data_IF_604918063818
#
_entry.id   IF_604918063818
#
_cell.length_a   1.000
_cell.length_b   1.000
_cell.length_c   1.000
_cell.angle_alpha   90.00
_cell.angle_beta   90.00
_cell.angle_gamma   90.00
#
_symmetry.space_group_name_H-M   'P 1'
#
loop_
_entity.id
_entity.type
_entity.pdbx_description
1 polymer ?
#
# COMPACT_ATOMS: atom_id res chain seq x y z
N UNK A 1 -10.42 -0.98 -13.51
CA UNK A 1 -9.24 -1.58 -13.96
C UNK A 1 -9.34 -3.16 -14.03
N UNK A 2 -9.03 -3.87 -14.92
CA UNK A 2 -9.42 -5.60 -15.54
C UNK A 2 -8.01 -5.99 -14.55
N UNK A 3 -8.27 -7.39 -14.05
CA UNK A 3 -7.40 -7.79 -13.48
C UNK A 3 -5.97 -8.22 -14.22
N UNK A 4 -6.62 -7.94 -15.85
CA UNK A 4 -5.43 -8.44 -16.77
C UNK A 4 -4.26 -6.95 -16.65
N UNK A 5 -5.04 -6.06 -16.55
CA UNK A 5 -3.80 -4.90 -16.48
C UNK A 5 -3.23 -4.83 -15.16
N UNK A 6 -3.75 -5.59 -14.12
CA UNK A 6 -2.58 -5.45 -13.03
C UNK A 6 -1.45 -6.68 -13.21
N UNK A 7 -2.22 -7.60 -13.29
CA UNK A 7 -0.98 -8.68 -13.98
C UNK A 7 0.16 -7.98 -15.11
N UNK A 8 -0.26 -6.99 -15.68
CA UNK A 8 0.41 -6.75 -17.15
C UNK A 8 1.51 -4.88 -16.36
N UNK A 9 1.05 -4.93 -15.09
CA UNK A 9 1.68 -4.14 -14.01
C UNK A 9 2.82 -4.64 -13.51
N UNK A 10 3.22 -5.69 -13.35
CA UNK A 10 4.44 -6.43 -13.25
C UNK A 10 5.03 -6.74 -14.16
N UNK A 11 5.65 -5.92 -14.79
CA UNK A 11 6.63 -5.83 -15.83
C UNK A 11 7.90 -5.41 -15.96
N UNK A 12 8.80 -5.77 -16.37
CA UNK A 12 10.51 -5.24 -16.23
C UNK A 12 10.72 -4.40 -17.10
N UNK A 13 11.31 -3.44 -17.21
CA UNK A 13 11.17 -2.22 -17.75
C UNK A 13 12.60 -1.57 -17.60
N UNK A 14 13.42 -1.15 -18.16
CA UNK A 14 14.72 -0.49 -18.26
C UNK A 14 15.47 -1.61 -18.07
N UNK A 15 16.79 -1.13 -17.37
CA UNK A 15 17.98 -2.05 -16.84
C UNK A 15 18.22 -1.85 -15.61
N UNK A 16 18.86 -2.62 -14.65
CA UNK A 16 18.96 -2.73 -13.12
C UNK A 16 19.86 -1.70 -12.62
N UNK A 17 20.86 -1.32 -13.75
CA UNK A 17 21.86 -0.52 -13.28
C UNK A 17 21.50 0.66 -13.58
N UNK A 18 20.74 1.18 -14.19
CA UNK A 18 19.80 2.39 -14.55
C UNK A 18 19.05 2.89 -12.82
N UNK A 19 18.06 1.38 -12.49
CA UNK A 19 17.67 1.42 -11.59
C UNK A 19 17.91 1.80 -10.75
N UNK A 20 19.45 1.21 -9.81
CA UNK A 20 20.59 1.19 -9.22
C UNK A 20 20.81 2.13 -8.76
N UNK A 21 21.93 3.08 -10.19
CA UNK A 21 21.71 4.32 -10.53
C UNK A 21 20.97 5.60 -9.84
N UNK A 22 19.39 5.17 -9.74
CA UNK A 22 18.47 6.10 -9.74
C UNK A 22 18.50 6.39 -8.21
N UNK A 23 18.42 4.95 -7.31
CA UNK A 23 17.97 4.75 -5.96
C UNK A 23 19.37 5.04 -5.45
N UNK A 24 20.74 5.00 -5.41
CA UNK A 24 22.02 4.83 -5.00
C UNK A 24 22.24 6.34 -3.98
N UNK A 25 21.81 7.31 -4.69
CA UNK A 25 22.11 8.59 -3.97
C UNK A 25 20.99 8.79 -2.59
N UNK A 26 19.93 7.82 -2.53
CA UNK A 26 18.88 8.31 -1.45
C UNK A 26 19.61 7.64 -0.54
N UNK A 27 19.93 6.69 -0.43
CA UNK A 27 20.46 4.99 0.00
C UNK A 27 20.82 5.68 1.62
N UNK A 28 21.82 7.00 1.35
CA UNK A 28 21.63 7.49 2.93
C UNK A 28 20.72 8.12 3.76
N UNK A 29 19.45 8.44 3.18
CA UNK A 29 18.38 8.88 3.97
C UNK A 29 17.76 7.48 4.66
N UNK A 30 17.46 7.61 5.87
CA UNK A 30 16.84 6.90 6.80
C UNK A 30 15.49 6.52 6.62
N UNK A 31 14.59 7.34 6.00
CA UNK A 31 13.13 7.28 5.82
C UNK A 31 13.39 6.57 4.12
N UNK A 32 13.91 7.32 3.10
CA UNK A 32 13.59 6.14 2.17
C UNK A 32 14.55 4.82 1.88
N UNK A 33 15.28 4.63 2.85
CA UNK A 33 15.90 3.49 3.02
C UNK A 33 15.05 2.43 3.56
N UNK A 34 13.88 2.62 4.74
CA UNK A 34 13.37 1.92 5.67
C UNK A 34 11.83 1.78 4.28
N UNK A 35 11.18 2.45 3.87
CA UNK A 35 10.13 2.33 3.08
C UNK A 35 10.64 1.69 1.90
N UNK A 36 11.70 1.58 1.07
CA UNK A 36 12.36 0.55 0.34
C UNK A 36 12.80 -0.60 0.59
N UNK A 37 13.47 -0.77 2.17
CA UNK A 37 12.99 -2.31 2.72
C UNK A 37 11.90 -2.99 3.15
N UNK A 38 10.64 -1.93 3.58
CA UNK A 38 9.59 -2.25 3.69
C UNK A 38 8.74 -2.71 2.54
N UNK A 39 9.08 -2.58 1.32
CA UNK A 39 8.91 -2.88 0.32
C UNK A 39 9.43 -4.77 -0.27
N UNK A 40 10.64 -4.56 0.03
CA UNK A 40 11.26 -5.84 -0.44
C UNK A 40 11.02 -6.88 1.25
N UNK A 41 9.93 -6.45 2.33
CA UNK A 41 9.68 -7.12 3.19
C UNK A 41 8.40 -8.19 2.60
N UNK A 42 8.02 -7.69 1.96
CA UNK A 42 6.21 -8.16 1.75
C UNK A 42 6.10 -9.66 1.59
N UNK A 43 7.43 -9.94 0.55
CA UNK A 43 6.66 -11.78 0.53
C UNK A 43 7.85 -12.24 1.33
N UNK A 44 8.75 -12.01 2.72
CA UNK A 44 9.05 -12.76 3.58
C UNK A 44 8.09 -12.64 4.90
N UNK A 45 6.81 -11.95 4.96
CA UNK A 45 5.91 -11.98 5.97
C UNK A 45 5.12 -13.68 6.18
N UNK A 46 5.04 -14.21 4.92
CA UNK A 46 4.88 -15.42 4.47
C UNK A 46 5.30 -16.30 5.22
N UNK A 47 6.82 -16.52 4.49
CA UNK A 47 7.53 -17.23 5.14
C UNK A 47 8.32 -17.41 6.94
N UNK A 48 8.32 -16.05 7.22
CA UNK A 48 8.80 -15.45 8.52
C UNK A 48 7.53 -15.88 9.68
N UNK A 49 6.36 -16.17 9.17
CA UNK A 49 5.27 -16.20 9.69
C UNK A 49 5.10 -14.79 10.61
N UNK A 50 5.66 -13.93 9.79
CA UNK A 50 5.15 -11.89 10.47
C UNK A 50 3.78 -11.76 10.36
N UNK A 51 3.18 -11.06 10.88
CA UNK A 51 2.34 -10.43 10.57
C UNK A 51 2.04 -9.38 9.68
N UNK A 52 1.36 -8.81 8.85
CA UNK A 52 0.68 -7.38 8.06
C UNK A 52 1.32 -6.44 9.23
N UNK A 53 1.71 -5.49 8.65
CA UNK A 53 2.80 -4.26 9.01
C UNK A 53 2.09 -2.77 7.97
N UNK A 54 1.70 -1.98 8.19
CA UNK A 54 1.43 -0.52 7.64
C UNK A 54 2.40 0.77 7.49
N UNK A 55 3.10 1.09 6.86
CA UNK A 55 4.24 2.31 6.56
C UNK A 55 3.40 3.27 6.14
N UNK A 56 3.26 4.44 7.14
CA UNK A 56 2.54 5.54 6.47
C UNK A 56 3.75 6.72 6.67
N UNK A 57 4.01 7.24 5.68
CA UNK A 57 5.05 7.93 5.07
C UNK A 57 4.02 9.38 5.30
N UNK A 58 4.11 10.16 6.12
CA UNK A 58 3.53 11.27 6.10
C UNK A 58 4.33 12.50 6.73
N UNK A 59 4.05 13.88 5.81
CA UNK A 59 4.85 15.50 6.24
C UNK A 59 4.15 16.18 4.61
N UNK A 60 4.51 17.53 5.18
CA UNK A 60 4.35 18.58 4.25
C UNK A 60 4.65 18.10 2.65
N UNK A 61 3.62 19.08 2.01
CA UNK A 61 3.72 18.92 0.19
C UNK A 61 4.96 18.62 -0.15
N UNK A 62 5.40 18.03 -1.13
CA UNK A 62 6.78 18.75 -2.18
C UNK A 62 7.65 17.54 -1.04
N UNK A 63 7.76 16.69 -0.41
CA UNK A 63 8.58 16.18 0.72
C UNK A 63 9.00 14.84 -0.37
N UNK A 64 8.66 14.79 -1.35
CA UNK A 64 9.32 13.48 -2.10
C UNK A 64 8.39 12.40 -1.62
N UNK A 65 7.50 12.24 -0.81
CA UNK A 65 6.83 11.05 -0.50
C UNK A 65 6.45 10.07 -1.74
N UNK A 66 5.97 10.41 -2.23
CA UNK A 66 4.86 9.64 -3.32
C UNK A 66 6.18 9.08 -4.53
N UNK A 67 7.65 9.99 -4.54
CA UNK A 67 8.65 9.25 -5.18
C UNK A 67 8.86 8.16 -4.30
N UNK A 68 9.29 8.14 -2.85
CA UNK A 68 9.62 7.45 -2.14
C UNK A 68 8.91 6.01 -2.44
N UNK A 69 7.84 6.31 -2.56
CA UNK A 69 6.57 5.00 -2.51
C UNK A 69 6.94 4.36 -3.88
N UNK A 70 6.83 5.63 -5.21
CA UNK A 70 6.86 5.15 -6.46
C UNK A 70 8.48 4.41 -6.42
N UNK A 71 9.19 4.43 -5.70
CA UNK A 71 11.12 4.16 -6.14
C UNK A 71 10.68 2.41 -4.82
N UNK A 72 9.76 2.63 -3.74
CA UNK A 72 9.46 1.02 -3.84
C UNK A 72 8.65 0.35 -4.28
N UNK A 73 7.56 0.82 -5.35
CA UNK A 73 6.85 0.05 -6.08
C UNK A 73 7.53 -0.30 -7.61
N UNK A 74 8.50 0.52 -7.92
CA UNK A 74 9.29 -0.15 -9.12
C UNK A 74 10.42 -1.19 -9.21
N UNK A 75 10.57 -1.92 -7.82
CA UNK A 75 10.99 -2.87 -7.18
C UNK A 75 10.14 -3.93 -8.43
N UNK A 76 8.86 -3.71 -8.07
CA UNK A 76 7.91 -5.22 -8.78
C UNK A 76 7.67 -4.90 -10.03
N UNK A 77 7.35 -3.88 -10.81
CA UNK A 77 6.67 -3.45 -11.72
C UNK A 77 6.60 -1.79 -12.21
N UNK A 78 5.76 -1.36 -12.81
CA UNK A 78 5.48 0.11 -12.94
C UNK A 78 4.75 0.77 -11.61
N UNK A 79 5.10 1.79 -11.26
CA UNK A 79 4.66 2.15 -9.98
C UNK A 79 3.63 3.09 -10.13
N UNK A 80 2.96 3.79 -10.96
CA UNK A 80 1.77 4.22 -11.31
C UNK A 80 0.72 2.97 -11.68
N UNK A 81 0.84 2.09 -12.56
CA UNK A 81 0.08 1.10 -12.29
C UNK A 81 -0.35 0.08 -11.14
N UNK A 82 0.58 0.09 -10.33
CA UNK A 82 0.81 -0.52 -9.21
C UNK A 82 -0.10 0.19 -7.77
N UNK A 83 0.23 1.71 -8.04
CA UNK A 83 -0.25 2.52 -6.85
C UNK A 83 -1.37 2.65 -6.81
N UNK A 84 -2.33 2.38 -5.70
CA UNK A 84 -3.92 3.02 -5.61
C UNK A 84 -4.00 4.40 -5.02
N UNK A 85 -5.20 4.55 -4.99
CA UNK A 85 -5.74 5.98 -4.28
C UNK A 85 -6.64 5.53 -3.46
N UNK A 86 -6.78 6.24 -1.90
CA UNK A 86 -7.51 6.32 -1.37
C UNK A 86 -9.09 6.09 -1.65
N UNK A 87 -9.71 7.17 -2.85
CA UNK A 87 -10.64 7.00 -3.36
C UNK A 87 -11.47 5.49 -3.71
N UNK A 88 -10.64 4.32 -3.66
CA UNK A 88 -11.53 3.18 -4.00
C UNK A 88 -12.24 2.94 -2.56
N UNK A 89 -13.48 1.78 -3.51
CA UNK A 89 -14.05 1.29 -2.66
C UNK A 89 -13.64 0.42 -1.75
N UNK A 90 -14.33 0.07 0.07
CA UNK A 90 -13.96 -1.05 0.48
C UNK A 90 -13.43 -2.27 -0.01
N UNK A 91 -14.64 -2.68 -1.20
CA UNK A 91 -14.40 -3.83 -2.05
C UNK A 91 -13.50 -3.67 -2.84
N UNK A 92 -13.17 -2.78 -3.46
CA UNK A 92 -12.36 -2.84 -4.46
C UNK A 92 -10.73 -2.58 -3.68
N UNK A 93 -10.65 -2.36 -2.40
CA UNK A 93 -9.50 -2.54 -1.60
C UNK A 93 -8.96 -3.62 -1.64
N UNK A 94 -10.19 -4.61 -0.97
CA UNK A 94 -10.18 -6.08 -0.72
C UNK A 94 -9.62 -6.96 -1.70
N UNK A 95 -10.23 -6.16 -3.06
CA UNK A 95 -10.01 -7.35 -4.28
C UNK A 95 -8.43 -6.79 -4.27
N UNK A 96 -7.97 -5.65 -4.50
CA UNK A 96 -6.59 -5.35 -4.80
C UNK A 96 -5.61 -5.90 -3.59
N UNK A 97 -5.82 -5.65 -2.48
CA UNK A 97 -5.18 -6.30 -1.18
C UNK A 97 -5.18 -8.22 -1.47
N UNK A 98 -6.42 -8.53 -1.78
CA UNK A 98 -6.21 -10.27 -2.11
C UNK A 98 -5.64 -10.71 -3.78
N UNK A 99 -5.48 -9.67 -4.56
CA UNK A 99 -4.48 -9.89 -5.78
C UNK A 99 -2.94 -9.81 -5.44
N UNK A 100 -2.51 -8.83 -4.56
CA UNK A 100 -1.49 -8.29 -4.32
C UNK A 100 -0.62 -9.19 -2.93
N UNK A 101 -1.67 -10.38 -2.66
CA UNK A 101 -0.87 -11.37 -1.74
C UNK A 101 0.58 -11.86 -1.92
N UNK A 102 1.18 -11.35 -0.76
CA UNK A 102 2.45 -11.44 -0.66
C UNK A 102 3.81 -10.23 -1.66
N UNK A 103 2.67 -9.59 -1.90
CA UNK A 103 3.68 -8.20 -2.67
C UNK A 103 3.14 -6.86 -1.85
N UNK A 104 3.93 -5.78 -2.08
CA UNK A 104 3.60 -4.29 -1.17
C UNK A 104 2.56 -4.13 -1.66
N UNK A 105 1.72 -3.35 -1.12
CA UNK A 105 0.66 -2.74 -1.79
C UNK A 105 0.95 -1.33 -1.10
N UNK A 106 0.80 -0.23 -2.68
CA UNK A 106 1.08 0.77 -2.58
C UNK A 106 -0.14 1.73 -2.36
N UNK A 107 -0.11 2.68 -1.83
CA UNK A 107 -1.67 4.15 -1.54
C UNK A 107 -0.68 5.41 -1.20
N UNK A 108 -0.94 6.09 -2.54
CA UNK A 108 -1.15 7.39 -2.69
C UNK A 108 -2.29 8.32 -2.18
N UNK A 109 -1.97 9.20 -1.26
CA UNK A 109 -3.17 10.29 -0.62
C UNK A 109 -3.01 11.57 -1.94
N UNK A 110 -2.75 11.35 -3.29
CA UNK A 110 -3.04 12.10 -4.03
C UNK A 110 -4.46 12.37 -4.30
N UNK A 111 -4.72 13.39 -3.95
CA UNK A 111 -6.00 14.01 -4.10
C UNK A 111 -7.48 13.83 -2.96
N UNK A 112 -7.30 13.67 -1.22
CA UNK A 112 -8.32 14.13 -0.60
C UNK A 112 -8.43 15.85 -0.35
N UNK A 113 -8.40 16.85 -1.49
CA UNK A 113 -8.42 17.89 -1.29
C UNK A 113 -9.96 18.08 -0.77
N UNK A 114 -10.07 18.27 0.30
CA UNK A 114 -11.59 18.92 0.48
C UNK A 114 -12.10 18.55 2.02
N UNK A 115 -11.47 17.82 2.79
CA UNK A 115 -12.46 17.78 4.13
C UNK A 115 -11.60 16.77 4.88
N UNK A 116 -10.90 17.49 5.53
CA UNK A 116 -9.78 16.89 6.33
C UNK A 116 -10.45 15.73 7.44
N UNK A 117 -11.96 15.97 8.40
CA UNK A 117 -12.03 15.31 9.15
C UNK A 117 -12.76 13.92 8.41
N UNK A 118 -13.21 14.05 6.92
CA UNK A 118 -13.62 12.33 6.14
C UNK A 118 -12.14 11.75 5.86
N UNK A 119 -11.31 11.99 5.60
CA UNK A 119 -10.05 11.66 5.23
C UNK A 119 -9.33 10.57 6.81
N UNK A 120 -9.57 11.15 7.39
CA UNK A 120 -9.14 10.36 9.17
C UNK A 120 -10.02 9.14 8.87
N UNK A 121 -10.67 9.31 9.48
CA UNK A 121 -11.77 8.18 9.45
C UNK A 121 -11.70 7.45 8.59
N UNK A 122 -11.29 7.38 7.38
CA UNK A 122 -11.38 6.79 6.09
C UNK A 122 -9.86 5.75 5.94
N UNK A 123 -8.88 6.53 6.41
CA UNK A 123 -7.74 5.66 6.58
C UNK A 123 -7.45 4.97 7.91
N UNK A 124 -7.95 5.23 9.03
CA UNK A 124 -8.10 4.47 10.10
C UNK A 124 -8.98 2.67 9.62
N UNK A 125 -9.97 3.21 9.16
CA UNK A 125 -10.67 2.20 8.54
C UNK A 125 -9.51 1.23 7.49
N UNK A 126 -9.38 2.02 6.24
CA UNK A 126 -8.08 1.38 5.73
C UNK A 126 -7.19 0.22 6.36
N UNK A 127 -6.81 0.94 7.43
CA UNK A 127 -5.20 0.51 7.98
C UNK A 127 -6.09 -0.79 8.70
N UNK A 128 -7.03 -0.79 9.66
CA UNK A 128 -7.67 -1.58 10.26
C UNK A 128 -8.15 -2.74 9.12
N UNK A 129 -8.80 -2.65 8.00
CA UNK A 129 -8.81 -3.61 7.25
C UNK A 129 -7.70 -4.48 6.47
N UNK A 130 -6.97 -3.71 6.10
CA UNK A 130 -5.56 -4.16 5.56
C UNK A 130 -4.98 -5.23 6.84
N UNK A 131 -4.59 -4.37 7.87
CA UNK A 131 -4.07 -5.58 9.09
C UNK A 131 -4.84 -6.66 8.96
N UNK A 132 -6.24 -6.91 9.10
CA UNK A 132 -7.68 -7.88 9.42
C UNK A 132 -6.53 -9.22 8.49
N UNK A 133 -5.57 -8.69 7.32
CA UNK A 133 -5.61 -9.58 6.72
C UNK A 133 -6.72 -11.07 5.46
N UNK A 134 -8.03 -10.03 5.87
CA UNK A 134 -8.82 -11.03 5.12
C UNK A 134 -9.90 -9.66 4.83
N UNK A 135 -10.78 -9.97 4.08
CA UNK A 135 -11.79 -8.98 3.49
C UNK A 135 -13.36 -9.57 4.22
N UNK A 136 -14.19 -8.74 3.84
CA UNK A 136 -15.23 -8.78 4.71
C UNK A 136 -15.93 -10.37 4.54
N UNK A 137 -16.84 -11.58 5.11
CA UNK A 137 -18.22 -12.19 4.92
C UNK A 137 -19.06 -11.74 4.14
N UNK A 138 -19.52 -11.84 3.50
CA UNK A 138 -20.70 -11.89 2.56
C UNK A 138 -21.45 -13.09 2.11
N UNK A 139 -22.78 -12.86 2.37
CA UNK A 139 -23.87 -13.91 1.96
C UNK A 139 -24.22 -13.82 0.07
N UNK A 140 -24.22 -14.99 -0.30
CA UNK A 140 -24.30 -15.17 -1.97
C UNK A 140 -26.30 -15.09 -2.19
N UNK A 141 -26.46 -14.51 -2.98
CA UNK A 141 -27.89 -14.57 -3.00
C UNK A 141 -28.56 -15.71 -3.84
N UNK A 142 -27.88 -17.10 -4.03
CA UNK A 142 -27.97 -18.18 -4.23
C UNK A 142 -27.49 -18.57 -2.58
N UNK A 143 -27.55 -18.66 -1.23
CA UNK A 143 -27.46 -19.23 -0.47
C UNK A 143 -25.74 -19.53 -0.39
N UNK A 144 -25.85 -19.71 0.92
CA UNK A 144 -24.08 -19.85 1.45
C UNK A 144 -23.45 -18.80 1.52
N UNK A 145 -21.89 -18.66 1.36
CA UNK A 145 -20.80 -17.48 1.44
C UNK A 145 -20.24 -17.09 0.32
N UNK A 146 -19.59 -16.54 -0.09
CA UNK A 146 -18.97 -15.69 -1.23
C UNK A 146 -17.75 -15.91 -0.49
N UNK A 147 -16.58 -16.40 -1.22
CA UNK A 147 -15.40 -16.31 -1.69
C UNK A 147 -15.10 -15.08 -1.02
N UNK A 148 -14.15 -15.46 0.46
CA UNK A 148 -13.40 -14.16 1.21
C UNK A 148 -12.03 -14.22 0.62
N UNK A 149 -11.78 -12.68 0.61
CA UNK A 149 -10.60 -12.45 -0.09
C UNK A 149 -9.25 -12.95 1.26
N UNK A 150 -8.06 -13.11 1.37
CA UNK A 150 -7.15 -13.27 2.07
C UNK A 150 -5.93 -12.67 1.48
N UNK A 151 -4.99 -12.04 2.68
CA UNK A 151 -4.04 -11.55 2.12
C UNK A 151 -2.88 -11.31 2.87
N UNK A 152 -1.42 -11.35 2.49
CA UNK A 152 -0.49 -11.00 3.38
C UNK A 152 0.56 -10.05 2.97
N UNK A 153 0.54 -8.96 3.05
CA UNK A 153 1.18 -7.74 2.59
C UNK A 153 1.56 -6.83 3.32
N UNK A 154 2.30 -5.84 2.46
CA UNK A 154 2.66 -4.61 4.01
C UNK A 154 2.61 -3.86 2.68
N UNK A 155 1.26 -2.77 3.70
CA UNK A 155 0.95 -1.57 2.97
C UNK A 155 1.74 -0.17 3.26
N UNK A 156 2.44 0.13 2.05
CA UNK A 156 2.69 1.81 1.94
C UNK A 156 1.98 2.45 1.63
N UNK A 157 1.83 3.57 2.57
CA UNK A 157 1.21 4.71 2.10
C UNK A 157 1.81 6.03 2.28
N UNK A 158 1.28 7.21 1.81
CA UNK A 158 1.46 8.40 1.89
C UNK A 158 0.51 9.55 2.00
N UNK A 159 0.52 10.25 2.69
CA UNK A 159 -0.09 11.62 3.42
C UNK A 159 0.05 12.67 3.96
N UNK A 160 -0.69 13.96 3.99
CA UNK A 160 0.10 15.32 4.41
C UNK A 160 -0.09 15.56 6.08
N UNK A 161 -1.21 14.35 6.92
CA UNK A 161 -1.28 14.56 8.24
C UNK A 161 -1.33 13.52 8.79
N UNK A 162 -0.74 13.12 9.79
CA UNK A 162 -0.49 11.76 10.88
C UNK A 162 -2.16 10.82 10.93
N UNK A 163 -1.62 9.83 10.93
CA UNK A 163 -3.32 9.13 11.15
C UNK A 163 -3.84 9.14 12.64
N UNK A 164 -3.18 9.27 13.24
CA UNK A 164 -3.67 9.69 14.59
C UNK A 164 -3.50 10.91 15.50
N UNK A 165 -4.32 12.05 16.21
CA UNK A 165 -4.50 12.72 16.52
C UNK A 165 -4.23 12.57 18.49
N UNK A 166 -3.72 12.64 18.80
CA UNK A 166 -3.25 12.75 20.49
C UNK A 166 -4.01 11.99 20.82
N UNK A 167 -5.53 12.04 20.73
CA UNK A 167 -6.29 11.38 21.84
C UNK A 167 -6.61 9.51 21.69
N UNK A 168 -5.42 8.84 20.07
CA UNK A 168 -5.61 7.72 20.16
C UNK A 168 -4.20 7.39 20.02
N UNK A 169 -3.21 7.34 20.88
CA UNK A 169 -1.95 7.45 21.35
C UNK A 169 -1.96 6.73 23.22
N UNK A 170 -3.11 6.48 23.44
CA UNK A 170 -3.18 6.66 25.45
C UNK A 170 -3.51 5.01 24.89
N UNK A 171 -2.98 4.35 24.50
CA UNK A 171 -2.75 2.80 24.95
C UNK A 171 -1.67 1.98 25.44
#
# INVERSE_FOLDING_TARGET
>A
MSQKNLVNAYCQSGSYEDWKAMVQPHRERNKFRFILASSFSAPLLKILKHRIFFVYNWGGSKGGKTAALKSALSVWGEPEALMMNFNATQVGLERMAGFYCDLPLGIDERQLAGNSLYSQNSLEKIVYMISGGQGRIRGNKGGGLQHTQQWRTVAIATGEEPISTSTSMEI
#
